data_IF_648907003985
#
_entry.id   IF_648907003985
#
_cell.length_a   1.000
_cell.length_b   1.000
_cell.length_c   1.000
_cell.angle_alpha   90.00
_cell.angle_beta   90.00
_cell.angle_gamma   90.00
#
_symmetry.space_group_name_H-M   'P 1'
#
loop_
_entity.id
_entity.type
_entity.pdbx_description
1 polymer ?
#
# COMPACT_ATOMS: atom_id res chain seq x y z
N UNK A 1 -18.26 -7.30 6.07
CA UNK A 1 -18.21 -6.23 7.04
C UNK A 1 -19.49 -5.32 6.46
N UNK A 2 -18.87 -4.69 5.22
CA UNK A 2 -19.68 -3.26 4.63
C UNK A 2 -21.41 -3.79 4.28
N UNK A 3 -21.51 -4.63 3.44
CA UNK A 3 -22.64 -5.44 3.30
C UNK A 3 -23.28 -6.32 3.65
N UNK A 4 -22.42 -7.82 4.36
CA UNK A 4 -22.64 -8.97 5.10
C UNK A 4 -23.96 -8.71 6.29
N UNK A 5 -24.91 -9.82 6.61
CA UNK A 5 -25.46 -9.93 7.86
C UNK A 5 -24.80 -9.55 9.16
N UNK A 6 -25.36 -8.39 9.18
CA UNK A 6 -24.80 -7.56 10.41
C UNK A 6 -23.90 -6.31 10.36
N UNK A 7 -23.72 -6.20 9.24
CA UNK A 7 -22.73 -5.03 8.44
C UNK A 7 -22.95 -3.89 8.90
N UNK A 8 -22.24 -3.01 8.42
CA UNK A 8 -22.42 -1.79 8.80
C UNK A 8 -23.32 -0.62 8.01
N UNK A 9 -24.07 -1.27 6.78
CA UNK A 9 -24.89 -0.37 5.96
C UNK A 9 -26.28 -1.01 6.83
N UNK A 10 -26.43 -1.93 7.56
CA UNK A 10 -27.71 -2.04 8.14
C UNK A 10 -28.05 -1.30 9.73
N UNK A 11 -26.97 -0.80 9.92
CA UNK A 11 -27.09 0.49 10.76
C UNK A 11 -27.14 1.90 10.16
N UNK A 12 -27.63 2.25 9.21
CA UNK A 12 -27.61 3.33 8.39
C UNK A 12 -28.36 4.58 9.16
N UNK A 13 -28.27 5.61 9.03
CA UNK A 13 -28.48 6.73 10.19
C UNK A 13 -27.85 8.02 9.64
N UNK A 14 -28.75 8.92 9.42
CA UNK A 14 -28.56 10.34 9.31
C UNK A 14 -27.11 10.56 9.62
N UNK A 15 -26.19 11.17 8.90
CA UNK A 15 -24.73 11.98 9.76
C UNK A 15 -24.00 10.67 9.44
N UNK A 16 -23.99 9.28 9.81
CA UNK A 16 -23.48 8.62 9.24
C UNK A 16 -22.25 8.60 7.96
N UNK A 17 -20.83 8.49 8.23
CA UNK A 17 -19.60 8.69 7.48
C UNK A 17 -19.02 7.44 7.37
N UNK A 18 -19.01 6.40 6.40
CA UNK A 18 -18.19 5.06 6.12
C UNK A 18 -16.64 5.95 5.78
N UNK A 19 -15.22 5.21 6.27
CA UNK A 19 -14.47 5.39 5.97
C UNK A 19 -13.36 4.40 5.67
N UNK A 20 -13.59 3.81 4.29
CA UNK A 20 -12.82 2.70 4.04
C UNK A 20 -11.01 3.04 4.00
N UNK A 21 -10.05 2.33 5.12
CA UNK A 21 -8.65 2.64 4.89
C UNK A 21 -8.18 1.91 4.35
N UNK A 22 -8.50 0.32 4.00
CA UNK A 22 -8.29 -0.70 3.26
C UNK A 22 -7.47 -0.33 1.95
N UNK A 23 -6.78 -1.10 1.44
CA UNK A 23 -6.77 -0.99 -0.16
C UNK A 23 -7.39 -1.71 -1.32
N UNK A 24 -7.99 -1.45 -1.80
CA UNK A 24 -9.48 -1.77 -2.88
C UNK A 24 -8.65 -1.39 -4.54
N UNK A 25 -9.56 -1.85 -5.42
CA UNK A 25 -9.82 -1.49 -6.63
C UNK A 25 -10.51 -0.02 -6.59
N UNK A 26 -9.99 1.13 -7.20
CA UNK A 26 -10.76 2.51 -7.36
C UNK A 26 -12.21 1.85 -7.72
N UNK A 27 -12.46 1.32 -8.58
CA UNK A 27 -13.87 0.84 -8.91
C UNK A 27 -15.12 0.14 -7.78
N UNK A 28 -14.25 -0.48 -6.70
CA UNK A 28 -15.05 -1.27 -5.65
C UNK A 28 -15.28 -0.16 -4.78
N UNK A 29 -14.08 0.91 -4.41
CA UNK A 29 -14.64 2.72 -3.79
C UNK A 29 -15.59 2.71 -4.17
N UNK A 30 -16.06 2.94 -5.63
CA UNK A 30 -16.70 4.29 -6.46
C UNK A 30 -18.26 2.84 -6.09
N UNK A 31 -18.35 1.77 -6.09
CA UNK A 31 -19.61 0.87 -6.14
C UNK A 31 -19.99 0.94 -4.44
N UNK A 32 -18.65 0.95 -3.52
CA UNK A 32 -19.51 1.12 -2.00
C UNK A 32 -19.72 2.18 -2.09
N UNK A 33 -19.74 3.71 -2.68
CA UNK A 33 -19.74 4.70 -2.08
C UNK A 33 -21.28 5.12 -2.61
N UNK A 34 -21.63 4.45 -3.86
CA UNK A 34 -23.35 4.24 -4.64
C UNK A 34 -23.87 3.40 -3.78
N UNK A 35 -23.33 2.53 -3.21
CA UNK A 35 -24.50 1.36 -2.33
C UNK A 35 -25.00 1.81 -1.63
N UNK A 36 -23.57 2.45 -0.76
CA UNK A 36 -23.79 3.77 0.93
C UNK A 36 -24.95 5.20 0.41
N UNK A 37 -24.55 5.49 -0.59
CA UNK A 37 -25.62 6.50 -0.87
C UNK A 37 -27.00 6.36 -1.08
N UNK A 38 -27.12 5.13 -1.10
CA UNK A 38 -28.41 4.94 -1.80
C UNK A 38 -28.99 4.45 -0.23
N UNK A 39 -28.33 4.68 1.09
CA UNK A 39 -28.76 4.46 2.42
C UNK A 39 -28.80 5.71 3.01
N UNK A 40 -28.93 6.62 2.63
CA UNK A 40 -28.21 8.48 2.67
C UNK A 40 -26.37 8.46 3.55
N UNK A 41 -26.23 7.31 3.29
CA UNK A 41 -24.59 6.65 4.15
C UNK A 41 -23.45 8.11 3.38
N UNK A 42 -22.62 8.97 3.82
CA UNK A 42 -21.42 9.12 3.46
C UNK A 42 -20.59 7.81 3.09
N UNK A 43 -19.51 8.25 2.15
CA UNK A 43 -18.03 7.35 1.97
C UNK A 43 -16.87 8.24 1.79
N UNK A 44 -15.74 7.51 2.35
CA UNK A 44 -14.65 8.66 2.06
C UNK A 44 -13.64 6.70 1.86
N UNK A 45 -12.90 6.65 0.93
CA UNK A 45 -11.31 5.92 0.49
C UNK A 45 -10.26 6.49 1.15
N UNK A 46 -10.23 6.13 2.09
CA UNK A 46 -8.66 6.72 2.78
C UNK A 46 -7.60 5.43 3.12
N UNK A 47 -7.55 5.39 2.19
CA UNK A 47 -5.92 4.16 2.26
C UNK A 47 -4.95 5.23 3.28
N UNK A 48 -3.77 3.94 3.53
CA UNK A 48 -2.72 4.97 4.01
C UNK A 48 -1.67 3.89 3.67
N UNK A 49 -0.35 4.35 4.36
CA UNK A 49 0.94 4.44 3.93
C UNK A 49 1.84 4.81 5.07
N UNK A 50 3.10 4.22 5.23
CA UNK A 50 3.61 3.92 6.08
C UNK A 50 4.21 2.90 7.74
N UNK A 51 3.14 1.94 7.01
CA UNK A 51 3.28 0.52 7.56
C UNK A 51 2.96 0.86 8.80
N UNK A 52 3.29 -0.60 9.54
CA UNK A 52 2.48 -0.78 11.29
C UNK A 52 3.42 0.58 11.90
N UNK A 53 4.30 0.68 11.69
CA UNK A 53 5.61 1.52 12.57
C UNK A 53 4.54 2.72 12.58
N UNK A 54 4.48 3.39 11.33
CA UNK A 54 3.37 4.51 11.20
C UNK A 54 1.98 4.48 11.87
N UNK A 55 1.58 3.72 11.83
CA UNK A 55 0.66 3.46 12.55
C UNK A 55 0.13 3.44 14.01
N UNK A 56 1.51 3.20 14.77
CA UNK A 56 1.65 3.45 15.71
C UNK A 56 2.29 4.58 16.36
N UNK A 57 3.28 5.31 15.55
CA UNK A 57 3.84 6.25 15.58
C UNK A 57 2.98 7.56 15.10
N UNK A 58 1.61 7.69 14.92
CA UNK A 58 0.46 8.28 14.60
C UNK A 58 0.94 9.19 13.31
N UNK A 59 2.36 8.48 12.46
CA UNK A 59 3.30 9.53 10.97
C UNK A 59 2.58 8.96 10.22
N UNK A 60 1.27 8.20 9.47
CA UNK A 60 0.95 7.64 8.98
C UNK A 60 0.91 8.44 7.51
N UNK A 61 0.96 8.41 6.68
CA UNK A 61 0.30 9.19 4.94
C UNK A 61 -0.85 8.55 4.70
N UNK A 62 -2.17 9.52 4.62
CA UNK A 62 -3.51 9.27 4.82
C UNK A 62 -3.92 9.49 3.31
N UNK A 63 -4.24 9.19 2.55
CA UNK A 63 -4.79 9.42 1.16
C UNK A 63 -6.35 9.51 1.17
N UNK A 64 -7.11 10.52 0.89
CA UNK A 64 -8.50 10.74 1.42
C UNK A 64 -9.20 10.80 -0.20
N UNK A 65 -10.13 10.13 -0.75
CA UNK A 65 -11.06 10.29 -1.78
C UNK A 65 -12.12 10.14 -1.45
N UNK A 66 -13.33 11.56 -2.20
CA UNK A 66 -14.64 11.08 -1.76
C UNK A 66 -15.01 12.79 -1.91
N UNK A 67 -16.54 13.25 -1.02
CA UNK A 67 -16.58 14.37 -0.72
C UNK A 67 -16.31 15.15 0.22
N UNK A 68 -15.09 16.76 -0.57
CA UNK A 68 -14.21 17.59 0.38
C UNK A 68 -14.84 17.90 1.52
N UNK A 69 -16.34 18.15 1.56
CA UNK A 69 -17.14 18.45 2.76
C UNK A 69 -16.99 17.72 3.65
N UNK A 70 -16.97 16.64 3.27
CA UNK A 70 -16.70 15.26 4.40
C UNK A 70 -15.72 14.71 4.94
N UNK A 71 -14.40 15.18 4.21
CA UNK A 71 -13.24 14.90 4.07
C UNK A 71 -12.53 15.99 5.28
N UNK A 72 -12.92 17.50 4.98
CA UNK A 72 -12.94 18.69 5.95
C UNK A 72 -13.18 18.79 7.13
N UNK A 73 -14.62 17.82 7.52
CA UNK A 73 -15.41 17.53 9.16
C UNK A 73 -14.68 16.19 9.35
N UNK A 74 -14.06 15.16 8.67
CA UNK A 74 -13.06 14.54 9.31
C UNK A 74 -11.66 14.67 9.51
N UNK A 75 -11.49 16.09 8.90
CA UNK A 75 -9.46 16.47 8.94
C UNK A 75 -9.06 16.13 10.81
N UNK A 76 -9.74 16.55 11.41
CA UNK A 76 -9.42 16.36 12.57
C UNK A 76 -8.86 14.61 12.84
N UNK A 77 -9.97 14.21 12.35
CA UNK A 77 -10.08 12.41 12.99
C UNK A 77 -8.60 11.87 12.27
N UNK A 78 -8.35 12.10 10.90
CA UNK A 78 -7.45 11.79 10.39
C UNK A 78 -6.43 12.15 10.74
N UNK A 79 -6.19 13.20 11.50
CA UNK A 79 -4.45 13.89 12.00
C UNK A 79 -3.76 13.43 13.29
N UNK A 80 -5.37 12.78 13.64
CA UNK A 80 -5.42 12.10 14.89
C UNK A 80 -3.75 10.83 15.27
N UNK A 81 -3.55 10.68 13.49
CA UNK A 81 -2.84 9.38 13.64
C UNK A 81 -2.08 9.08 12.30
N UNK A 82 -2.42 10.32 11.63
CA UNK A 82 -1.25 10.74 10.17
C UNK A 82 -0.75 12.24 10.30
N UNK A 83 0.21 11.89 10.05
CA UNK A 83 1.27 12.99 9.67
C UNK A 83 0.89 13.84 8.68
N UNK A 84 0.54 13.49 7.70
CA UNK A 84 0.17 13.76 6.44
C UNK A 84 -0.72 13.08 5.69
N UNK A 85 -2.10 14.83 6.10
CA UNK A 85 -3.16 14.10 5.23
C UNK A 85 -3.63 14.74 4.11
N UNK A 86 -3.59 14.05 3.62
CA UNK A 86 -4.05 14.59 1.57
C UNK A 86 -6.01 14.50 1.41
N UNK A 87 -6.02 15.25 0.70
CA UNK A 87 -7.78 14.97 -0.09
C UNK A 87 -6.85 14.88 -1.58
N UNK A 88 -7.27 13.96 -2.19
CA UNK A 88 -6.68 13.73 -3.33
C UNK A 88 -8.03 13.56 -4.65
N UNK A 89 -9.27 14.46 -4.43
CA UNK A 89 -10.02 14.31 -5.12
C UNK A 89 -11.74 13.44 -4.99
N UNK A 90 -11.87 12.78 -5.59
CA UNK A 90 -13.65 12.11 -5.77
C UNK A 90 -13.16 10.94 -5.62
N UNK A 91 -14.20 10.34 -4.86
CA UNK A 91 -14.37 8.91 -4.63
C UNK A 91 -13.58 7.68 -5.46
N UNK A 92 -12.91 6.86 -4.91
CA UNK A 92 -12.03 6.06 -6.05
C UNK A 92 -10.50 6.64 -6.16
N UNK A 93 -10.20 7.77 -5.54
CA UNK A 93 -9.00 8.64 -6.05
C UNK A 93 -7.74 8.09 -5.07
N UNK A 94 -8.34 8.36 -3.86
CA UNK A 94 -7.85 7.20 -2.72
C UNK A 94 -6.85 6.44 -3.16
N UNK A 95 -7.92 5.12 -3.58
CA UNK A 95 -7.38 4.37 -4.11
C UNK A 95 -6.32 4.14 -4.96
N UNK A 96 -6.94 5.02 -6.05
CA UNK A 96 -5.78 5.33 -7.08
C UNK A 96 -4.69 5.61 -6.97
N UNK A 97 -4.45 6.38 -6.15
CA UNK A 97 -3.53 7.10 -5.48
C UNK A 97 -2.39 6.34 -4.70
N UNK A 98 -3.20 5.10 -3.87
CA UNK A 98 -2.62 4.34 -3.25
C UNK A 98 -1.87 2.92 -4.20
N UNK A 99 -2.44 2.78 -5.15
CA UNK A 99 -2.16 1.38 -5.97
C UNK A 99 -0.97 2.17 -6.79
N UNK A 100 -0.87 3.91 -6.85
CA UNK A 100 0.49 4.42 -8.10
C UNK A 100 1.17 4.06 -6.52
N UNK A 101 0.92 4.75 -5.59
CA UNK A 101 2.29 4.14 -4.44
C UNK A 101 2.76 3.23 -4.38
N UNK A 102 1.96 1.43 -4.49
CA UNK A 102 2.37 0.80 -3.94
C UNK A 102 2.52 0.03 -5.93
N UNK A 103 2.61 0.37 -6.65
CA UNK A 103 3.52 0.45 -7.82
C UNK A 103 5.26 0.67 -7.69
N UNK A 104 5.34 1.64 -7.24
CA UNK A 104 6.65 2.17 -6.85
C UNK A 104 7.62 1.73 -5.43
N UNK A 105 6.43 0.94 -4.66
CA UNK A 105 6.91 0.15 -3.41
C UNK A 105 7.45 -1.15 -3.73
N UNK A 106 6.66 -1.52 -5.08
CA UNK A 106 7.42 -2.96 -5.31
C UNK A 106 8.47 -2.67 -6.30
N UNK A 107 8.39 -1.97 -7.05
CA UNK A 107 9.51 -1.48 -7.97
C UNK A 107 10.92 -1.07 -7.03
N UNK A 108 10.89 0.10 -6.28
CA UNK A 108 12.21 0.11 -5.41
C UNK A 108 12.56 -1.07 -4.45
N UNK A 109 11.16 -2.02 -4.38
CA UNK A 109 11.56 -3.59 -3.08
C UNK A 109 12.28 -4.82 -4.07
N UNK A 110 12.40 -4.47 -5.34
CA UNK A 110 12.99 -5.53 -6.82
C UNK A 110 14.28 -5.35 -6.50
N UNK A 111 14.21 -4.14 -6.95
CA UNK A 111 15.68 -2.97 -7.16
C UNK A 111 16.56 -3.31 -5.95
N UNK A 112 15.97 -3.30 -4.73
CA UNK A 112 16.74 -3.74 -3.70
C UNK A 112 17.49 -4.89 -3.01
N UNK A 113 16.01 -6.07 -3.34
CA UNK A 113 16.83 -7.41 -3.51
C UNK A 113 17.92 -7.70 -4.13
N UNK A 114 17.53 -7.31 -6.00
CA UNK A 114 18.57 -7.66 -6.55
C UNK A 114 20.04 -7.24 -6.62
N UNK A 115 19.72 -5.78 -6.19
CA UNK A 115 21.14 -5.53 -5.83
C UNK A 115 21.88 -5.60 -5.04
N UNK A 116 21.03 -5.69 -3.68
CA UNK A 116 21.81 -6.65 -2.63
C UNK A 116 22.42 -7.98 -2.96
N UNK A 117 21.70 -9.02 -4.17
CA UNK A 117 22.18 -10.29 -4.42
C UNK A 117 23.21 -10.18 -4.89
N UNK A 118 23.31 -8.71 -5.59
CA UNK A 118 24.63 -8.87 -6.31
C UNK A 118 26.12 -8.26 -5.55
N UNK A 119 25.27 -7.03 -4.70
CA UNK A 119 26.87 -7.15 -4.02
C UNK A 119 27.55 -8.05 -3.16
N UNK A 120 25.91 -8.76 -2.35
CA UNK A 120 26.79 -10.12 -2.06
C UNK A 120 27.28 -11.44 -2.84
N UNK A 121 27.08 -11.16 -3.93
CA UNK A 121 27.99 -12.15 -5.38
C UNK A 121 29.31 -11.62 -5.56
N UNK A 122 29.68 -10.11 -5.57
CA UNK A 122 31.12 -9.34 -5.42
C UNK A 122 31.44 -9.47 -4.15
N UNK A 123 31.17 -9.98 -3.14
CA UNK A 123 32.03 -9.86 -2.13
C UNK A 123 31.80 -8.39 -1.37
N UNK A 124 31.38 -7.25 -1.33
CA UNK A 124 31.09 -6.37 -1.02
C UNK A 124 30.55 -6.53 0.53
N UNK A 125 31.65 -5.14 0.89
CA UNK A 125 30.44 -5.29 2.92
C UNK A 125 29.42 -4.51 3.00
N UNK A 126 28.60 -5.36 3.36
CA UNK A 126 26.97 -5.27 3.40
C UNK A 126 26.63 -3.98 4.23
N UNK A 127 27.58 -3.48 5.15
CA UNK A 127 27.58 -2.04 6.03
C UNK A 127 27.52 -0.96 5.29
N UNK A 128 29.05 -0.97 4.28
CA UNK A 128 29.06 0.05 3.41
C UNK A 128 27.90 0.05 2.39
N UNK A 129 27.99 -0.81 1.51
CA UNK A 129 26.27 -1.26 0.68
C UNK A 129 25.32 -0.45 1.75
N UNK A 130 24.92 -0.56 2.97
CA UNK A 130 23.92 0.11 3.54
C UNK A 130 24.05 1.53 3.52
N UNK A 131 25.39 1.70 3.82
CA UNK A 131 25.50 3.00 4.07
C UNK A 131 25.82 4.06 2.68
N UNK A 132 25.65 3.61 1.30
CA UNK A 132 25.72 4.03 0.20
C UNK A 132 24.34 3.82 -0.52
N UNK A 133 23.61 2.98 -0.05
CA UNK A 133 22.24 2.42 -0.72
C UNK A 133 21.17 3.89 -0.03
N UNK A 134 21.49 3.98 1.49
CA UNK A 134 20.61 4.84 2.28
C UNK A 134 21.50 6.53 2.19
N UNK A 135 22.48 6.61 2.06
CA UNK A 135 22.80 8.07 1.44
C UNK A 135 22.69 8.97 -0.04
N UNK A 136 22.71 8.06 -0.96
CA UNK A 136 22.57 8.22 -2.46
C UNK A 136 21.39 8.44 -3.34
N UNK A 137 21.52 8.26 -3.95
CA UNK A 137 20.29 8.32 -5.35
C UNK A 137 19.36 7.36 -5.86
N UNK A 138 19.91 6.18 -4.65
CA UNK A 138 19.50 5.29 -4.96
C UNK A 138 18.05 4.69 -3.59
N UNK A 139 18.20 5.71 -2.57
CA UNK A 139 17.73 5.94 -1.26
C UNK A 139 15.85 5.99 -1.70
N UNK A 140 15.62 5.22 -1.10
CA UNK A 140 14.14 4.81 -1.24
C UNK A 140 13.56 4.68 0.27
N UNK A 141 12.24 5.28 0.29
CA UNK A 141 11.80 4.87 1.57
C UNK A 141 11.47 3.40 1.81
N UNK A 142 11.52 2.32 0.93
CA UNK A 142 11.53 0.56 1.02
C UNK A 142 13.12 0.58 1.72
N UNK A 143 14.20 1.25 1.29
CA UNK A 143 15.61 1.31 1.77
C UNK A 143 15.43 1.12 3.43
N UNK A 144 15.21 2.45 3.63
CA UNK A 144 15.60 3.24 4.76
C UNK A 144 14.79 2.21 5.60
N UNK A 145 13.92 1.63 5.15
CA UNK A 145 13.17 0.31 6.59
C UNK A 145 12.80 -0.81 6.30
N UNK A 146 13.36 -1.70 5.41
CA UNK A 146 13.52 -2.77 5.28
C UNK A 146 15.24 -3.42 4.89
N UNK A 147 16.36 -2.66 4.25
CA UNK A 147 17.57 -2.54 4.31
C UNK A 147 18.24 -3.20 5.83
N UNK A 148 18.20 -2.35 6.62
CA UNK A 148 18.18 -2.81 7.80
C UNK A 148 17.70 -4.48 8.52
N UNK A 149 16.48 -4.54 8.21
CA UNK A 149 16.20 -5.68 8.60
C UNK A 149 16.80 -7.19 7.68
N UNK A 150 16.80 -6.78 6.70
CA UNK A 150 17.40 -7.97 5.96
C UNK A 150 18.59 -8.35 6.60
N UNK A 151 19.54 -7.00 6.45
CA UNK A 151 20.93 -7.31 7.17
C UNK A 151 21.08 -7.87 8.68
N UNK A 152 19.89 -8.01 9.48
CA UNK A 152 19.22 -8.92 10.28
C UNK A 152 19.01 -10.19 10.23
N UNK A 153 18.80 -10.39 8.81
CA UNK A 153 17.89 -11.69 8.74
C UNK A 153 16.34 -11.66 9.26
N UNK A 154 15.70 -10.49 9.69
CA UNK A 154 14.45 -10.34 10.22
C UNK A 154 13.31 -9.81 9.08
N UNK A 155 12.84 -10.84 8.80
CA UNK A 155 11.58 -11.11 7.64
C UNK A 155 10.46 -10.59 7.86
N UNK A 156 9.99 -10.18 9.28
CA UNK A 156 9.20 -10.11 9.54
C UNK A 156 8.28 -8.94 8.75
N UNK A 157 6.87 -9.14 8.99
CA UNK A 157 5.90 -7.94 7.86
C UNK A 157 5.74 -6.64 8.86
N UNK A 158 6.34 -5.78 7.84
CA UNK A 158 5.95 -4.31 8.14
C UNK A 158 4.67 -3.98 7.36
N UNK A 159 4.56 -4.98 6.47
CA UNK A 159 3.21 -5.28 5.21
C UNK A 159 3.79 -6.59 4.53
N UNK A 160 2.79 -7.42 4.46
CA UNK A 160 2.94 -8.95 4.19
C UNK A 160 2.90 -8.60 2.76
N UNK A 161 3.31 -9.39 2.07
CA UNK A 161 3.52 -9.89 0.75
C UNK A 161 2.42 -10.15 -0.01
N UNK A 162 1.78 -11.09 0.93
CA UNK A 162 0.28 -11.35 0.08
C UNK A 162 -0.54 -9.75 -0.19
N UNK A 163 -0.72 -9.52 0.68
CA UNK A 163 -1.28 -8.01 0.67
C UNK A 163 -0.77 -6.70 -0.63
N UNK A 164 0.83 -7.35 -0.71
CA UNK A 164 1.11 -6.25 -1.97
C UNK A 164 1.56 -6.93 -3.30
N UNK A 165 0.71 -8.61 -3.39
CA UNK A 165 0.51 -9.29 -4.81
C UNK A 165 -0.70 -8.89 -4.72
N UNK A 166 -1.66 -8.58 -3.67
CA UNK A 166 -3.08 -8.12 -3.97
C UNK A 166 -3.02 -6.61 -4.61
N UNK A 167 -2.10 -6.01 -4.22
CA UNK A 167 -2.35 -4.04 -4.45
C UNK A 167 -1.87 -4.11 -6.00
N UNK A 168 -0.66 -5.28 -6.27
CA UNK A 168 -0.09 -5.04 -7.38
C UNK A 168 -1.40 -5.72 -8.57
N UNK A 169 -1.99 -6.09 -8.63
CA UNK A 169 -3.18 -6.88 -9.07
C UNK A 169 -3.96 -6.13 -9.45
N UNK A 170 -4.69 -5.34 -8.56
CA UNK A 170 -5.51 -4.50 -9.05
C UNK A 170 -5.09 -3.14 -9.75
N UNK A 171 -3.29 -2.75 -9.52
CA UNK A 171 -3.08 -1.70 -10.06
C UNK A 171 -3.00 -2.46 -12.02
N UNK A 172 -2.27 -3.71 -12.20
CA UNK A 172 -2.11 -4.45 -13.02
C UNK A 172 -4.03 -4.07 -13.91
N UNK A 173 -4.53 -4.40 -13.46
CA UNK A 173 -6.03 -4.57 -13.67
C UNK A 173 -6.59 -3.06 -14.23
N UNK A 174 -5.98 -2.07 -13.43
CA UNK A 174 -6.23 -0.64 -13.75
C UNK A 174 -5.90 -0.49 -15.03
N UNK A 175 -4.11 -0.60 -15.30
CA UNK A 175 -3.13 -0.46 -16.47
C UNK A 175 -4.17 -1.06 -17.57
N UNK A 176 -4.45 -2.50 -17.45
CA UNK A 176 -4.56 -2.88 -18.59
C UNK A 176 -6.56 -2.41 -19.08
N UNK A 177 -6.99 -1.89 -18.57
CA UNK A 177 -8.22 -1.11 -18.53
C UNK A 177 -8.13 0.01 -19.24
N UNK A 178 -6.89 0.89 -19.05
CA UNK A 178 -6.42 2.07 -19.41
C UNK A 178 -5.45 2.09 -20.89
N UNK A 179 -4.75 0.44 -21.32
CA UNK A 179 -4.04 0.30 -22.37
C UNK A 179 -2.69 0.51 -22.10
N UNK A 180 -2.07 0.88 -20.53
CA UNK A 180 -0.67 0.85 -19.92
C UNK A 180 0.05 -0.15 -20.08
N UNK A 181 1.16 0.13 -20.75
CA UNK A 181 1.81 -1.03 -20.49
C UNK A 181 2.83 -0.58 -19.28
N UNK A 182 2.90 -1.67 -18.53
CA UNK A 182 3.64 -1.62 -17.15
C UNK A 182 4.47 -2.85 -16.95
N UNK A 183 5.78 -3.11 -17.88
CA UNK A 183 5.98 -4.31 -18.07
C UNK A 183 7.16 -4.51 -16.23
N UNK A 184 7.91 -3.39 -15.63
CA UNK A 184 8.38 -4.10 -14.50
C UNK A 184 7.39 -4.15 -13.49
N UNK A 185 6.31 -3.47 -13.17
CA UNK A 185 5.20 -3.92 -12.17
C UNK A 185 4.38 -5.23 -12.09
N UNK A 186 4.41 -5.80 -13.98
CA UNK A 186 4.20 -7.07 -14.55
C UNK A 186 4.90 -8.06 -13.43
N UNK A 187 6.36 -7.91 -14.05
CA UNK A 187 7.35 -8.90 -13.24
C UNK A 187 7.44 -8.62 -11.94
N UNK A 188 7.27 -7.70 -10.57
CA UNK A 188 6.87 -7.44 -9.88
C UNK A 188 6.14 -8.45 -9.37
N UNK A 189 4.72 -8.07 -9.70
CA UNK A 189 3.41 -9.08 -9.51
C UNK A 189 3.83 -10.67 -9.35
N UNK A 190 4.29 -10.89 -10.92
CA UNK A 190 5.07 -12.37 -11.35
C UNK A 190 6.15 -12.83 -9.78
N UNK A 191 6.98 -12.35 -9.71
CA UNK A 191 8.17 -12.42 -8.31
C UNK A 191 6.78 -12.62 -6.73
N UNK A 192 6.16 -11.84 -6.83
CA UNK A 192 5.16 -11.65 -5.41
C UNK A 192 4.10 -12.76 -5.58
N UNK A 193 3.64 -13.11 -6.56
CA UNK A 193 2.71 -14.43 -7.24
C UNK A 193 3.48 -15.85 -6.17
N UNK A 194 4.54 -15.99 -6.97
CA UNK A 194 5.68 -17.02 -6.69
C UNK A 194 6.07 -17.07 -5.16
N UNK A 195 6.42 -15.83 -4.68
CA UNK A 195 6.26 -15.88 -2.91
C UNK A 195 5.10 -16.77 -2.08
N UNK A 196 3.96 -16.51 -2.57
CA UNK A 196 2.70 -16.48 -1.88
C UNK A 196 2.54 -17.90 -2.67
N UNK A 197 3.19 -18.51 -3.78
CA UNK A 197 2.76 -20.07 -3.80
C UNK A 197 3.67 -20.70 -3.09
N UNK A 198 4.88 -20.05 -2.58
CA UNK A 198 5.76 -21.24 -1.70
C UNK A 198 5.21 -20.61 -0.62
N UNK A 199 4.21 -20.40 -0.19
CA UNK A 199 3.53 -20.43 1.57
C UNK A 199 4.23 -19.00 2.02
N UNK A 200 5.12 -18.26 1.34
CA UNK A 200 5.76 -17.20 2.18
C UNK A 200 5.11 -15.60 1.80
N UNK A 201 3.55 -15.63 1.75
CA UNK A 201 2.71 -14.83 1.80
C UNK A 201 2.72 -13.96 2.37
N UNK A 202 3.05 -14.07 3.78
CA UNK A 202 2.75 -14.08 5.59
C UNK A 202 4.01 -13.08 5.71
N UNK A 203 5.03 -13.05 5.22
CA UNK A 203 6.17 -12.47 5.52
C UNK A 203 6.46 -11.24 4.40
N UNK A 204 7.27 -9.84 5.20
CA UNK A 204 7.63 -9.09 4.86
C UNK A 204 7.51 -8.95 3.35
N UNK A 205 7.23 -7.57 2.45
CA UNK A 205 7.79 -7.99 1.10
C UNK A 205 9.07 -7.43 0.62
N UNK A 206 9.85 -7.17 1.77
CA UNK A 206 11.34 -7.80 1.95
C UNK A 206 11.88 -8.95 1.48
N UNK A 207 11.03 -10.06 2.21
CA UNK A 207 11.50 -10.73 1.63
C UNK A 207 11.35 -11.87 0.29
N UNK A 208 11.19 -11.13 -0.45
CA UNK A 208 11.38 -11.65 -2.09
C UNK A 208 12.80 -11.92 -1.98
N UNK A 209 13.75 -11.51 -1.72
CA UNK A 209 15.10 -12.12 -2.02
C UNK A 209 14.81 -13.95 -1.99
N UNK A 210 14.00 -14.32 -1.23
CA UNK A 210 14.06 -15.74 -1.49
C UNK A 210 13.22 -16.80 -2.62
N UNK A 211 12.35 -15.43 -3.63
CA UNK A 211 11.99 -16.31 -4.09
C UNK A 211 13.03 -16.68 -5.31
N UNK A 212 13.90 -15.93 -5.74
CA UNK A 212 15.32 -16.15 -6.50
C UNK A 212 16.20 -17.44 -5.85
#
# INVERSE_FOLDING_TARGET
VLFGPGGVAEGARPGLVVVDMSTNSPDWARRFAERLAQLGVEFLDAPVTGGQKGAVEGTLTVMVGGREETFQRLLPVFKAFGRNVIYVGPVGYGQAMKLVNQVVVALNTVAMVEGLRLAKALGLDMEKVAQVLTGGAARSGSIELYLPKLLKGDLSPGFKAAHLKKDLAYAMEQANRLSLFLPATSLALELYKKMVEKGLGELGTHALGEVY
#
